data_IF_194500441564
#
_entry.id   IF_194500441564
#
_cell.length_a   1.000
_cell.length_b   1.000
_cell.length_c   1.000
_cell.angle_alpha   90.00
_cell.angle_beta   90.00
_cell.angle_gamma   90.00
#
_symmetry.space_group_name_H-M   'P 1'
#
loop_
_entity.id
_entity.type
_entity.pdbx_description
1 polymer ?
#
# COMPACT_ATOMS: atom_id res chain seq x y z
N UNK A 1 18.05 -19.93 -18.49
CA UNK A 1 16.64 -19.90 -17.88
C UNK A 1 16.36 -20.86 -18.79
N UNK A 2 15.42 -21.80 -18.00
CA UNK A 2 14.85 -23.32 -18.19
C UNK A 2 13.60 -22.98 -18.87
N UNK A 3 12.91 -23.33 -20.27
CA UNK A 3 11.66 -23.34 -20.41
C UNK A 3 11.05 -24.61 -20.60
N UNK A 4 10.01 -24.84 -20.15
CA UNK A 4 9.12 -25.59 -20.01
C UNK A 4 8.12 -25.88 -21.16
N UNK A 5 7.95 -27.07 -21.84
CA UNK A 5 7.05 -27.24 -22.50
C UNK A 5 5.82 -28.23 -22.21
N UNK A 6 4.72 -28.00 -21.92
CA UNK A 6 3.58 -28.13 -21.36
C UNK A 6 2.74 -28.53 -22.73
N UNK A 7 2.15 -29.76 -23.06
CA UNK A 7 0.80 -29.95 -23.52
C UNK A 7 -0.14 -30.21 -22.62
N UNK A 8 -1.27 -29.36 -23.06
CA UNK A 8 -2.46 -29.66 -21.93
C UNK A 8 -3.89 -29.53 -22.49
N UNK A 9 -4.31 -30.79 -22.16
CA UNK A 9 -5.77 -31.23 -22.85
C UNK A 9 -6.28 -30.22 -22.16
N UNK A 10 -7.20 -28.80 -22.56
CA UNK A 10 -7.90 -27.31 -22.18
C UNK A 10 -9.59 -28.21 -21.53
N UNK A 11 -9.88 -29.36 -21.03
CA UNK A 11 -10.73 -29.88 -21.02
C UNK A 11 -11.71 -28.72 -19.55
N UNK A 12 -10.24 -28.34 -18.48
CA UNK A 12 -11.50 -27.86 -17.60
C UNK A 12 -11.19 -25.96 -18.30
N UNK A 13 -10.77 -25.95 -19.67
CA UNK A 13 -11.23 -24.78 -19.75
C UNK A 13 -9.70 -24.03 -19.85
N UNK A 14 -9.44 -23.37 -20.95
CA UNK A 14 -8.65 -22.29 -21.20
C UNK A 14 -8.11 -21.76 -19.90
N UNK A 15 -9.00 -20.66 -19.43
CA UNK A 15 -8.76 -19.72 -18.49
C UNK A 15 -7.91 -20.29 -17.35
N UNK A 16 -8.68 -21.92 -17.07
CA UNK A 16 -8.52 -22.44 -15.89
C UNK A 16 -6.96 -22.94 -15.82
N UNK A 17 -6.81 -23.19 -17.15
CA UNK A 17 -5.32 -24.31 -17.49
C UNK A 17 -4.32 -23.22 -17.33
N UNK A 18 -4.42 -22.38 -17.90
CA UNK A 18 -3.65 -21.03 -17.89
C UNK A 18 -3.22 -20.12 -16.46
N UNK A 19 -4.56 -20.41 -15.78
CA UNK A 19 -4.40 -19.89 -14.51
C UNK A 19 -3.62 -20.78 -13.30
N UNK A 20 -3.61 -22.23 -13.79
CA UNK A 20 -2.67 -23.34 -13.19
C UNK A 20 -1.00 -22.97 -13.11
N UNK A 21 -0.68 -22.63 -14.26
CA UNK A 21 0.76 -22.09 -14.02
C UNK A 21 0.98 -20.68 -13.42
N UNK A 22 0.10 -19.48 -14.13
CA UNK A 22 -0.12 -18.65 -13.28
C UNK A 22 0.29 -17.90 -11.78
N UNK A 23 -0.59 -19.13 -10.89
CA UNK A 23 -0.61 -18.69 -10.01
C UNK A 23 0.47 -19.32 -8.88
N UNK A 24 1.33 -20.57 -9.82
CA UNK A 24 2.42 -20.81 -9.33
C UNK A 24 3.67 -19.90 -9.98
N UNK A 25 3.75 -18.90 -10.28
CA UNK A 25 4.74 -18.07 -11.21
C UNK A 25 5.48 -18.01 -12.00
N UNK A 26 4.93 -18.70 -12.79
CA UNK A 26 5.18 -18.77 -14.64
C UNK A 26 4.75 -17.99 -15.23
N UNK A 27 5.67 -17.18 -16.18
CA UNK A 27 5.51 -16.83 -17.32
C UNK A 27 4.56 -17.52 -18.59
N UNK A 28 3.71 -17.60 -19.22
CA UNK A 28 2.82 -18.20 -20.19
C UNK A 28 2.81 -17.74 -21.40
N UNK A 29 3.50 -18.32 -22.80
CA UNK A 29 2.96 -17.89 -23.67
C UNK A 29 2.11 -19.62 -24.40
N UNK A 30 1.04 -19.08 -24.96
CA UNK A 30 0.16 -20.33 -26.00
C UNK A 30 1.44 -20.10 -27.00
N UNK A 31 1.85 -21.31 -27.59
CA UNK A 31 2.42 -21.79 -28.50
C UNK A 31 1.58 -21.88 -29.59
N UNK A 32 0.61 -23.09 -29.12
CA UNK A 32 -0.29 -23.33 -30.31
C UNK A 32 -1.53 -23.82 -29.66
N UNK A 33 -2.37 -24.53 -30.25
CA UNK A 33 -3.90 -24.51 -29.92
C UNK A 33 -4.45 -25.53 -31.04
N UNK A 34 -5.21 -26.61 -30.50
CA UNK A 34 -6.34 -27.23 -31.75
C UNK A 34 -7.17 -27.98 -31.29
N UNK A 35 -7.97 -28.32 -31.63
CA UNK A 35 -9.01 -29.55 -31.12
C UNK A 35 -8.84 -30.88 -31.15
N UNK A 36 -9.28 -31.52 -30.67
CA UNK A 36 -8.38 -33.08 -30.89
C UNK A 36 -9.51 -33.76 -30.82
N UNK A 37 -10.31 -35.07 -31.21
CA UNK A 37 -11.40 -35.68 -30.96
C UNK A 37 -11.31 -36.50 -29.85
N UNK A 38 -12.34 -36.82 -28.83
CA UNK A 38 -12.22 -37.42 -27.42
C UNK A 38 -12.03 -38.66 -28.22
N UNK A 39 -11.12 -39.61 -27.83
CA UNK A 39 -10.82 -40.94 -27.60
C UNK A 39 -12.58 -42.09 -27.58
N UNK A 40 -13.12 -42.50 -28.07
CA UNK A 40 -14.40 -43.35 -27.96
C UNK A 40 -14.33 -44.09 -26.44
N UNK A 41 -13.15 -44.09 -26.11
CA UNK A 41 -13.14 -45.45 -24.64
C UNK A 41 -12.94 -44.20 -23.67
N UNK A 42 -12.92 -43.31 -23.89
CA UNK A 42 -12.28 -42.39 -22.57
C UNK A 42 -13.71 -42.06 -21.75
N UNK A 43 -13.87 -42.52 -20.86
CA UNK A 43 -14.83 -42.32 -19.57
C UNK A 43 -14.60 -40.53 -19.22
N UNK A 44 -16.04 -40.02 -19.75
CA UNK A 44 -15.97 -38.70 -18.88
C UNK A 44 -16.82 -38.06 -17.68
N UNK A 45 -17.58 -39.54 -16.71
CA UNK A 45 -17.92 -39.52 -15.74
C UNK A 45 -17.90 -38.91 -14.53
N UNK A 46 -16.44 -38.92 -14.47
CA UNK A 46 -15.55 -38.01 -13.24
C UNK A 46 -15.74 -36.72 -13.63
N UNK A 47 -16.14 -36.21 -15.01
CA UNK A 47 -15.70 -35.13 -14.98
C UNK A 47 -17.22 -34.24 -14.80
N UNK A 48 -18.48 -35.33 -15.33
CA UNK A 48 -19.99 -35.05 -14.85
C UNK A 48 -20.10 -35.00 -13.25
N UNK A 49 -19.46 -35.83 -12.54
CA UNK A 49 -19.72 -36.08 -11.09
C UNK A 49 -18.96 -34.46 -10.41
N UNK A 50 -17.84 -34.02 -11.20
CA UNK A 50 -17.11 -32.66 -10.58
C UNK A 50 -17.95 -31.71 -10.88
N UNK A 51 -18.64 -31.60 -12.18
CA UNK A 51 -19.54 -30.24 -12.53
C UNK A 51 -20.76 -30.63 -11.72
N UNK A 52 -21.71 -31.33 -10.69
CA UNK A 52 -22.39 -31.37 -10.54
C UNK A 52 -22.12 -31.21 -8.73
N UNK A 53 -20.83 -31.18 -8.40
CA UNK A 53 -20.48 -30.90 -7.27
C UNK A 53 -19.44 -29.18 -7.13
N UNK A 54 -18.98 -28.91 -8.13
CA UNK A 54 -18.59 -27.73 -8.57
C UNK A 54 -19.18 -26.51 -9.38
N UNK A 55 -19.22 -25.20 -8.75
CA UNK A 55 -19.77 -24.26 -10.18
C UNK A 55 -19.04 -24.82 -11.50
N UNK A 56 -17.67 -24.83 -11.76
CA UNK A 56 -16.65 -24.70 -12.64
C UNK A 56 -17.56 -25.81 -13.45
N UNK A 57 -17.61 -25.35 -14.88
CA UNK A 57 -18.20 -26.19 -15.93
C UNK A 57 -16.78 -26.65 -16.92
N UNK A 58 -16.67 -27.34 -17.38
CA UNK A 58 -16.01 -28.37 -18.42
C UNK A 58 -16.13 -27.81 -19.94
N UNK A 59 -15.29 -27.78 -20.76
CA UNK A 59 -15.17 -27.36 -22.01
C UNK A 59 -15.08 -28.46 -23.33
N UNK A 60 -16.24 -28.73 -23.96
CA UNK A 60 -16.14 -29.68 -24.98
C UNK A 60 -16.63 -29.41 -26.09
N UNK A 61 -16.75 -29.57 -27.21
CA UNK A 61 -17.19 -29.61 -28.28
C UNK A 61 -17.29 -30.34 -29.27
N UNK A 62 -18.76 -30.34 -29.31
CA UNK A 62 -19.72 -31.18 -30.69
C UNK A 62 -18.95 -31.32 -32.01
N UNK A 63 -17.89 -31.22 -32.45
CA UNK A 63 -17.00 -31.29 -33.36
C UNK A 63 -15.44 -30.16 -33.14
N UNK A 64 -14.80 -30.54 -34.70
CA UNK A 64 -13.40 -29.63 -34.44
C UNK A 64 -13.63 -28.47 -35.16
N UNK A 65 -14.53 -28.04 -35.87
CA UNK A 65 -14.73 -26.54 -36.60
C UNK A 65 -15.67 -25.76 -35.30
N UNK A 66 -16.45 -26.36 -34.40
CA UNK A 66 -17.62 -25.15 -33.52
C UNK A 66 -17.02 -24.60 -32.60
N UNK A 67 -17.16 -23.68 -31.99
CA UNK A 67 -17.03 -22.75 -31.25
C UNK A 67 -17.60 -22.28 -29.95
N UNK A 68 -18.23 -23.21 -30.03
CA UNK A 68 -19.30 -22.80 -28.91
C UNK A 68 -18.98 -24.37 -28.09
N UNK A 69 -18.26 -23.90 -26.38
CA UNK A 69 -18.65 -25.00 -25.78
C UNK A 69 -19.71 -25.54 -25.09
N UNK A 70 -19.51 -26.86 -24.54
CA UNK A 70 -20.82 -27.64 -23.45
C UNK A 70 -19.93 -27.93 -23.28
N UNK A 71 -21.17 -28.18 -21.51
CA UNK A 71 -20.46 -29.03 -20.85
C UNK A 71 -20.27 -30.35 -20.53
N UNK A 72 -19.61 -31.06 -19.62
CA UNK A 72 -19.18 -32.47 -19.66
C UNK A 72 -20.34 -33.29 -19.46
N UNK A 73 -21.40 -32.98 -18.93
CA UNK A 73 -22.69 -33.32 -18.82
C UNK A 73 -23.68 -33.88 -20.21
N UNK A 74 -23.17 -32.47 -21.02
CA UNK A 74 -23.88 -32.54 -22.03
C UNK A 74 -23.17 -33.25 -23.03
N UNK A 75 -21.51 -33.00 -23.42
CA UNK A 75 -20.84 -34.05 -24.01
C UNK A 75 -21.16 -35.37 -23.80
N UNK A 76 -21.15 -36.14 -22.62
CA UNK A 76 -21.48 -37.39 -22.39
C UNK A 76 -23.14 -37.57 -22.83
N UNK A 77 -24.03 -36.95 -22.59
CA UNK A 77 -25.39 -37.67 -22.91
C UNK A 77 -25.01 -37.56 -24.49
N UNK A 78 -24.54 -36.29 -25.24
CA UNK A 78 -24.16 -36.45 -27.23
C UNK A 78 -23.54 -37.49 -27.09
N UNK A 79 -22.12 -38.19 -26.31
CA UNK A 79 -21.63 -39.64 -26.82
C UNK A 79 -22.57 -40.62 -27.07
N UNK A 80 -23.51 -40.71 -25.49
CA UNK A 80 -23.90 -41.81 -25.32
C UNK A 80 -25.41 -42.23 -26.74
N UNK A 81 -25.11 -41.15 -27.54
CA UNK A 81 -26.48 -40.84 -28.01
C UNK A 81 -25.63 -41.45 -29.87
N UNK A 82 -24.18 -41.79 -29.53
CA UNK A 82 -23.98 -41.60 -30.87
C UNK A 82 -22.64 -40.37 -31.31
N UNK A 83 -23.00 -39.74 -30.74
CA UNK A 83 -22.32 -38.42 -31.23
C UNK A 83 -20.67 -38.53 -30.88
N UNK A 84 -19.85 -37.61 -31.45
CA UNK A 84 -18.62 -37.20 -31.43
C UNK A 84 -18.36 -36.32 -30.64
N UNK A 85 -17.00 -35.94 -29.23
CA UNK A 85 -16.63 -34.85 -29.06
C UNK A 85 -15.45 -34.61 -29.05
N UNK A 86 -14.61 -33.22 -28.67
CA UNK A 86 -13.60 -33.02 -29.23
C UNK A 86 -13.42 -31.87 -28.05
N UNK A 87 -11.98 -31.90 -27.99
CA UNK A 87 -11.62 -30.99 -26.87
C UNK A 87 -10.41 -30.05 -26.75
N UNK A 88 -10.35 -29.06 -26.62
CA UNK A 88 -8.91 -28.26 -26.70
C UNK A 88 -7.79 -28.27 -26.28
N UNK A 89 -7.09 -28.56 -27.34
CA UNK A 89 -5.62 -28.78 -26.83
C UNK A 89 -4.59 -28.10 -27.04
N UNK A 90 -3.76 -27.34 -26.15
CA UNK A 90 -2.55 -26.48 -26.12
C UNK A 90 -1.81 -26.66 -25.42
N UNK A 91 -0.39 -26.24 -26.31
CA UNK A 91 0.87 -25.78 -26.11
C UNK A 91 1.27 -25.19 -25.61
N UNK A 92 1.44 -24.80 -24.25
CA UNK A 92 2.25 -23.33 -23.61
C UNK A 92 4.11 -23.45 -23.43
N UNK A 93 4.76 -22.68 -23.47
CA UNK A 93 5.40 -22.26 -23.63
C UNK A 93 5.71 -21.76 -21.84
N UNK A 94 6.33 -22.18 -21.12
CA UNK A 94 6.08 -21.66 -19.20
C UNK A 94 7.48 -21.52 -18.66
N UNK A 95 7.78 -19.98 -18.31
CA UNK A 95 8.96 -20.17 -17.61
C UNK A 95 8.93 -19.44 -16.32
N UNK A 96 9.70 -20.26 -15.34
CA UNK A 96 9.57 -19.91 -14.02
C UNK A 96 9.89 -18.26 -13.62
N UNK A 97 9.13 -17.43 -13.09
CA UNK A 97 9.57 -16.55 -12.77
C UNK A 97 10.56 -16.48 -11.59
N UNK A 98 11.88 -15.54 -11.82
CA UNK A 98 12.25 -15.50 -10.65
C UNK A 98 12.74 -16.96 -9.88
N UNK A 99 13.34 -18.10 -10.37
CA UNK A 99 13.49 -19.71 -9.88
C UNK A 99 14.01 -19.94 -8.74
N UNK A 100 15.08 -19.36 -8.52
CA UNK A 100 15.89 -18.94 -7.39
C UNK A 100 14.73 -18.78 -6.22
N UNK A 101 13.90 -17.67 -6.09
CA UNK A 101 13.26 -16.63 -5.14
C UNK A 101 12.03 -18.00 -4.74
N UNK A 102 11.34 -18.26 -5.59
CA UNK A 102 10.36 -19.19 -5.84
C UNK A 102 10.49 -20.96 -5.14
N UNK A 103 12.18 -21.15 -5.57
CA UNK A 103 12.79 -22.52 -4.85
C UNK A 103 12.65 -21.92 -3.39
N UNK A 104 13.27 -21.27 -2.84
CA UNK A 104 13.48 -21.00 -1.63
C UNK A 104 11.93 -20.70 -0.92
N UNK A 105 11.01 -20.28 -1.24
CA UNK A 105 9.86 -19.76 -0.70
C UNK A 105 9.10 -21.34 -0.13
N UNK A 106 8.65 -21.80 -1.72
CA UNK A 106 8.22 -23.49 -1.29
C UNK A 106 9.46 -24.44 -0.35
N UNK A 107 10.58 -24.10 -0.18
CA UNK A 107 11.58 -25.22 0.86
C UNK A 107 11.12 -24.56 2.05
N UNK A 108 10.87 -22.97 2.33
CA UNK A 108 10.34 -22.58 3.40
C UNK A 108 9.09 -23.49 4.22
N UNK A 109 8.05 -23.63 3.35
CA UNK A 109 6.87 -23.88 3.32
C UNK A 109 6.68 -24.95 3.59
N UNK A 110 7.39 -25.92 2.92
CA UNK A 110 7.17 -27.06 3.83
C UNK A 110 7.57 -27.76 4.96
N UNK A 111 8.28 -26.96 5.88
CA UNK A 111 8.19 -27.13 7.57
C UNK A 111 7.07 -26.06 8.22
N UNK A 112 5.86 -26.57 8.15
CA UNK A 112 4.66 -26.27 8.84
C UNK A 112 3.65 -25.37 8.16
N UNK A 113 3.90 -25.31 6.80
CA UNK A 113 2.97 -24.33 5.78
C UNK A 113 2.61 -25.25 4.93
N UNK A 114 2.21 -26.26 4.89
CA UNK A 114 1.76 -27.45 4.06
C UNK A 114 0.18 -26.79 3.26
N UNK A 115 -0.69 -26.30 4.04
CA UNK A 115 -1.97 -26.18 3.78
C UNK A 115 -1.84 -24.60 3.10
N UNK A 116 -1.22 -23.71 2.67
CA UNK A 116 -0.59 -22.59 2.35
C UNK A 116 -0.35 -23.06 0.86
N UNK A 117 0.82 -23.91 1.09
CA UNK A 117 1.67 -24.29 -0.44
C UNK A 117 1.03 -24.57 -1.36
N UNK A 118 -0.81 -24.79 -1.55
CA UNK A 118 -2.04 -25.27 -2.23
C UNK A 118 -2.34 -23.86 -2.37
N UNK A 119 -3.05 -23.49 -1.84
CA UNK A 119 -3.75 -21.88 -1.94
C UNK A 119 -2.83 -20.75 -2.56
N UNK A 120 -1.26 -20.73 -2.06
CA UNK A 120 -0.50 -19.21 -2.42
C UNK A 120 -0.90 -18.89 -3.91
N UNK A 121 -1.06 -18.09 -4.34
CA UNK A 121 -1.16 -17.08 -5.82
C UNK A 121 0.30 -16.23 -5.90
N UNK A 122 0.88 -16.86 -6.74
CA UNK A 122 1.84 -16.08 -7.13
C UNK A 122 1.47 -15.47 -8.72
N UNK A 123 0.73 -15.50 -8.85
CA UNK A 123 0.23 -14.44 -10.18
C UNK A 123 0.82 -12.74 -9.94
N UNK A 124 0.66 -12.07 -10.86
CA UNK A 124 1.14 -10.67 -11.00
C UNK A 124 0.59 -10.03 -12.11
N UNK A 125 -0.06 -8.80 -12.25
CA UNK A 125 -0.18 -8.00 -13.33
C UNK A 125 0.78 -7.65 -13.96
N UNK A 126 2.03 -7.24 -13.38
CA UNK A 126 3.33 -6.78 -14.11
C UNK A 126 4.46 -7.50 -13.44
N UNK A 127 5.52 -7.78 -14.11
CA UNK A 127 6.61 -7.75 -13.80
C UNK A 127 7.37 -6.92 -13.10
N UNK A 128 7.19 -5.96 -12.93
CA UNK A 128 7.77 -4.57 -11.77
C UNK A 128 7.52 -5.52 -10.60
N UNK A 129 6.20 -5.14 -10.30
CA UNK A 129 5.75 -6.01 -8.31
C UNK A 129 5.88 -7.46 -8.53
N UNK A 130 6.32 -8.25 -10.05
CA UNK A 130 6.22 -9.46 -9.32
C UNK A 130 7.77 -9.66 -8.66
N UNK A 131 8.63 -8.69 -8.93
CA UNK A 131 9.81 -8.86 -7.82
C UNK A 131 9.60 -8.56 -6.79
N UNK A 132 9.04 -7.69 -6.05
CA UNK A 132 8.42 -7.01 -4.93
C UNK A 132 7.82 -7.52 -4.42
N UNK A 133 6.78 -8.74 -4.63
CA UNK A 133 5.68 -9.56 -4.36
C UNK A 133 6.75 -10.71 -4.22
N UNK A 134 8.06 -11.43 -4.53
CA UNK A 134 8.08 -12.71 -4.20
C UNK A 134 9.39 -12.08 -3.25
N UNK A 135 10.89 -10.96 -3.41
CA UNK A 135 11.39 -10.73 -2.42
C UNK A 135 10.66 -11.05 -0.65
N UNK A 136 9.16 -9.88 -0.92
CA UNK A 136 8.76 -9.67 0.16
C UNK A 136 8.02 -10.95 0.58
N UNK A 137 7.37 -12.35 0.17
CA UNK A 137 6.72 -13.45 0.16
C UNK A 137 8.24 -13.96 0.95
N UNK A 138 9.08 -14.10 0.47
CA UNK A 138 10.37 -15.32 1.02
C UNK A 138 10.89 -14.74 2.10
N UNK A 139 10.91 -12.88 2.38
CA UNK A 139 11.20 -12.22 3.59
C UNK A 139 10.19 -12.93 5.17
N UNK A 140 8.52 -12.84 4.68
CA UNK A 140 7.64 -12.91 5.38
C UNK A 140 7.75 -14.43 5.72
N UNK A 141 7.80 -15.58 4.99
CA UNK A 141 7.57 -16.94 5.06
C UNK A 141 9.35 -17.11 6.23
N UNK A 142 9.83 -16.22 6.02
CA UNK A 142 11.57 -16.86 7.02
C UNK A 142 10.96 -15.61 8.33
N UNK A 143 10.77 -15.28 7.94
CA UNK A 143 10.28 -14.09 9.35
C UNK A 143 9.32 -14.80 10.60
N UNK A 144 7.99 -15.79 9.65
CA UNK A 144 7.24 -16.19 10.90
C UNK A 144 7.71 -17.77 11.11
N UNK A 145 8.47 -18.28 10.17
CA UNK A 145 9.64 -19.35 10.53
C UNK A 145 10.51 -19.06 11.89
N UNK A 146 10.77 -17.73 12.16
CA UNK A 146 11.84 -17.91 13.06
C UNK A 146 11.00 -16.91 14.34
N UNK A 147 9.71 -16.44 13.91
CA UNK A 147 9.13 -15.47 14.94
C UNK A 147 7.44 -16.26 15.29
N UNK A 148 7.87 -17.53 15.97
CA UNK A 148 6.65 -18.56 16.41
C UNK A 148 5.73 -17.91 16.88
N UNK A 149 6.15 -17.18 18.13
CA UNK A 149 5.08 -16.19 19.03
C UNK A 149 5.53 -15.07 18.46
N UNK A 150 4.29 -14.24 17.52
CA UNK A 150 4.00 -13.64 17.07
C UNK A 150 3.25 -12.05 18.20
N UNK A 151 4.95 -11.38 18.46
CA UNK A 151 4.63 -10.78 19.79
C UNK A 151 3.78 -9.34 19.42
N UNK A 152 2.81 -8.56 20.33
CA UNK A 152 2.09 -7.81 20.01
C UNK A 152 2.98 -6.36 19.79
N UNK A 153 2.84 -6.15 19.34
CA UNK A 153 3.09 -4.59 18.68
C UNK A 153 2.89 -3.51 19.89
N UNK A 154 3.95 -2.79 20.13
CA UNK A 154 3.69 -1.57 21.21
C UNK A 154 2.65 -1.08 20.12
N UNK A 155 1.74 0.66 21.06
CA UNK A 155 0.58 1.17 20.38
C UNK A 155 1.19 1.98 18.98
N UNK A 156 2.36 2.50 19.23
CA UNK A 156 2.90 3.11 17.56
C UNK A 156 3.73 1.95 17.28
N UNK A 157 3.56 0.80 16.80
CA UNK A 157 4.54 0.38 15.67
C UNK A 157 5.61 0.21 16.75
N UNK A 158 6.30 -1.01 15.86
CA UNK A 158 7.36 -1.29 16.03
C UNK A 158 8.77 -0.37 16.16
N UNK A 159 9.56 -0.77 17.34
CA UNK A 159 10.86 0.22 17.21
C UNK A 159 11.39 0.49 16.13
N UNK A 160 11.82 -0.67 15.43
CA UNK A 160 12.74 -1.20 13.91
C UNK A 160 11.79 -0.40 12.82
N UNK A 161 10.70 0.01 12.83
CA UNK A 161 9.91 0.34 11.84
C UNK A 161 10.15 1.67 11.60
N UNK A 162 9.82 2.29 12.85
CA UNK A 162 9.82 4.08 13.37
C UNK A 162 11.40 4.42 13.32
N UNK A 163 12.31 3.13 13.78
CA UNK A 163 13.93 4.03 12.90
C UNK A 163 14.21 3.97 11.93
N UNK A 164 13.42 3.50 10.66
CA UNK A 164 13.51 3.00 9.28
C UNK A 164 12.95 4.75 8.68
N UNK A 165 11.69 4.74 9.12
CA UNK A 165 11.18 6.18 8.90
C UNK A 165 12.15 6.86 8.88
N UNK A 166 12.21 7.26 10.27
CA UNK A 166 13.33 8.21 10.61
C UNK A 166 14.03 8.74 9.75
N UNK A 167 15.16 7.23 9.72
CA UNK A 167 16.24 7.20 8.93
C UNK A 167 16.25 7.76 7.18
N UNK A 168 14.73 7.27 6.60
CA UNK A 168 14.39 7.63 5.54
C UNK A 168 14.44 9.24 5.72
N UNK A 169 13.27 9.72 6.52
CA UNK A 169 13.22 11.21 6.14
C UNK A 169 14.34 12.17 6.61
N UNK A 170 15.45 11.14 7.68
CA UNK A 170 16.75 12.15 7.78
C UNK A 170 18.02 11.94 5.76
N UNK A 171 17.67 10.61 5.39
CA UNK A 171 18.42 10.25 5.04
C UNK A 171 18.23 11.27 3.24
N UNK A 172 17.00 10.91 3.19
CA UNK A 172 16.31 11.40 1.92
C UNK A 172 15.78 13.29 1.72
N UNK A 173 15.37 13.66 2.55
CA UNK A 173 15.15 14.75 3.03
C UNK A 173 16.01 15.72 4.01
N UNK A 174 16.72 15.37 4.62
CA UNK A 174 17.51 16.08 5.88
C UNK A 174 17.00 16.67 6.57
N UNK A 175 15.73 15.55 7.35
CA UNK A 175 14.91 15.91 8.13
C UNK A 175 15.75 15.31 9.25
N UNK A 176 15.68 16.43 10.57
CA UNK A 176 16.49 15.16 11.91
C UNK A 176 15.93 14.48 12.95
N UNK A 177 14.46 13.81 12.09
CA UNK A 177 13.78 12.90 13.12
C UNK A 177 14.61 11.66 13.87
N UNK A 178 13.96 11.44 15.27
CA UNK A 178 14.10 10.67 15.77
C UNK A 178 13.30 9.12 16.03
N UNK A 179 12.90 8.02 16.44
CA UNK A 179 12.35 7.38 16.29
C UNK A 179 11.04 7.68 17.41
N UNK A 180 11.19 8.40 18.32
CA UNK A 180 10.52 9.24 19.26
C UNK A 180 9.19 10.44 18.66
N UNK A 181 9.74 10.91 17.56
CA UNK A 181 8.92 11.76 16.32
C UNK A 181 7.93 11.10 15.47
N UNK A 182 8.04 9.76 15.32
CA UNK A 182 7.30 8.81 14.26
C UNK A 182 6.26 8.16 15.12
N UNK A 183 4.97 8.21 14.86
CA UNK A 183 3.40 7.67 15.69
C UNK A 183 3.20 6.70 14.76
N UNK A 184 3.07 5.31 14.55
CA UNK A 184 2.46 4.47 13.81
C UNK A 184 1.23 3.98 14.31
N UNK A 185 0.23 4.35 13.06
CA UNK A 185 -1.33 3.91 12.67
C UNK A 185 -1.44 2.79 11.97
N UNK A 186 -2.54 1.92 11.79
CA UNK A 186 -3.20 1.30 10.78
C UNK A 186 -3.47 1.74 9.47
N UNK A 187 -3.61 2.90 9.50
CA UNK A 187 -4.29 4.18 8.46
C UNK A 187 -3.91 5.34 9.14
N UNK A 188 -4.52 6.33 8.24
CA UNK A 188 -4.40 7.71 8.23
C UNK A 188 -5.36 7.71 8.40
N UNK A 189 -6.92 7.15 8.07
CA UNK A 189 -7.69 7.16 8.12
C UNK A 189 -8.01 7.34 10.00
N UNK A 190 -7.20 6.05 10.79
CA UNK A 190 -7.48 5.69 11.76
C UNK A 190 -6.73 6.62 12.84
N UNK A 191 -5.94 6.93 12.55
CA UNK A 191 -5.24 8.29 12.85
C UNK A 191 -5.81 9.30 13.26
N UNK A 192 -6.69 9.99 11.87
CA UNK A 192 -7.75 10.91 12.15
C UNK A 192 -8.61 10.85 13.02
N UNK A 193 -9.49 9.69 12.80
CA UNK A 193 -10.01 9.58 13.91
C UNK A 193 -9.66 9.26 15.71
N UNK A 194 -8.93 8.68 15.97
CA UNK A 194 -8.41 8.49 17.15
C UNK A 194 -7.61 10.18 17.60
N UNK A 195 -7.39 10.89 16.66
CA UNK A 195 -7.02 11.94 17.33
C UNK A 195 -8.42 12.95 17.49
N UNK A 196 -9.76 12.69 16.44
CA UNK A 196 -10.55 13.30 16.69
C UNK A 196 -11.17 12.85 18.21
N UNK A 197 -11.67 11.72 18.48
CA UNK A 197 -11.64 11.34 19.65
C UNK A 197 -11.22 11.43 20.60
N UNK A 198 -9.31 11.58 20.35
CA UNK A 198 -8.51 12.06 22.00
C UNK A 198 -8.76 13.54 22.14
N UNK A 199 -9.35 14.22 21.04
CA UNK A 199 -9.34 15.79 21.51
C UNK A 199 -10.50 16.42 22.17
N UNK A 200 -11.99 15.37 21.58
CA UNK A 200 -13.01 16.35 21.44
C UNK A 200 -13.93 16.84 20.77
N UNK A 201 -13.31 17.64 20.00
CA UNK A 201 -13.43 18.81 19.69
C UNK A 201 -15.36 18.87 19.19
N UNK A 202 -15.65 20.12 19.66
CA UNK A 202 -17.26 20.72 19.80
C UNK A 202 -17.60 20.99 17.75
N UNK A 203 -15.91 21.25 17.30
CA UNK A 203 -16.07 21.62 15.79
C UNK A 203 -14.74 21.54 15.49
N UNK A 204 -14.21 20.48 14.16
CA UNK A 204 -13.23 20.21 13.78
C UNK A 204 -13.80 20.53 11.66
N UNK A 205 -12.78 20.67 11.27
CA UNK A 205 -12.45 21.18 9.81
C UNK A 205 -11.86 20.19 9.34
N UNK A 206 -12.11 18.96 8.15
CA UNK A 206 -11.32 18.29 7.78
C UNK A 206 -11.68 18.08 6.57
N UNK A 207 -10.43 17.50 5.51
CA UNK A 207 -10.29 17.63 4.19
C UNK A 207 -11.43 16.37 3.43
N UNK A 208 -12.30 17.13 2.64
CA UNK A 208 -13.89 16.37 2.17
C UNK A 208 -12.60 14.85 1.56
N UNK A 209 -12.09 14.64 1.18
CA UNK A 209 -11.65 13.40 1.05
C UNK A 209 -11.54 12.06 2.12
N UNK A 210 -11.31 12.82 3.26
CA UNK A 210 -11.07 12.24 4.48
C UNK A 210 -12.33 11.96 5.64
N UNK A 211 -13.09 13.13 5.18
CA UNK A 211 -14.44 12.92 5.49
C UNK A 211 -15.32 11.61 5.69
N UNK A 212 -14.89 10.99 4.37
CA UNK A 212 -15.72 9.88 3.60
C UNK A 212 -15.86 8.58 4.60
N UNK A 213 -14.99 8.62 5.47
CA UNK A 213 -14.33 7.66 6.32
C UNK A 213 -14.34 7.83 8.07
N UNK A 214 -14.85 9.05 8.46
CA UNK A 214 -14.99 8.93 9.54
C UNK A 214 -16.49 8.78 9.90
N UNK A 215 -17.00 8.40 11.38
CA UNK A 215 -18.37 8.29 11.51
C UNK A 215 -19.39 8.90 10.99
N UNK A 216 -20.54 8.33 10.52
CA UNK A 216 -21.50 8.98 9.98
C UNK A 216 -22.43 10.01 11.11
N UNK A 217 -22.35 9.94 12.04
CA UNK A 217 -22.92 10.85 12.86
C UNK A 217 -22.19 12.23 13.28
N UNK A 218 -20.95 12.14 13.07
CA UNK A 218 -19.90 13.17 12.96
C UNK A 218 -20.05 14.35 11.68
N UNK A 219 -20.90 13.89 10.83
CA UNK A 219 -20.73 14.47 9.52
C UNK A 219 -22.71 14.96 9.60
N UNK A 220 -23.17 14.79 10.57
CA UNK A 220 -24.75 15.58 10.91
C UNK A 220 -24.80 17.17 11.14
N UNK A 221 -25.22 17.41 9.94
CA UNK A 221 -25.63 19.45 10.14
C UNK A 221 -26.85 19.62 10.89
N UNK A 222 -27.24 18.85 11.30
CA UNK A 222 -28.61 19.23 12.30
C UNK A 222 -28.33 19.67 13.74
N UNK A 223 -27.04 19.61 14.07
CA UNK A 223 -26.49 20.19 14.84
C UNK A 223 -26.26 21.59 15.16
N UNK A 224 -26.03 22.16 13.88
CA UNK A 224 -25.74 23.62 13.62
C UNK A 224 -27.19 24.29 13.57
N UNK A 225 -28.68 24.14 13.68
CA UNK A 225 -29.42 24.82 13.58
C UNK A 225 -30.39 23.72 14.30
N UNK A 226 -30.53 24.52 15.74
CA UNK A 226 -31.17 23.93 16.65
C UNK A 226 -30.66 23.65 18.22
N UNK A 227 -29.96 25.13 18.96
CA UNK A 227 -29.94 25.07 20.25
C UNK A 227 -31.13 25.82 21.16
N UNK A 228 -31.63 24.54 21.33
CA UNK A 228 -32.73 24.90 22.18
C UNK A 228 -33.55 23.23 23.05
N UNK A 229 -33.73 22.63 21.93
CA UNK A 229 -33.84 20.84 23.10
C UNK A 229 -32.91 19.93 22.48
N UNK A 230 -32.39 19.33 23.27
CA UNK A 230 -32.18 17.86 23.49
C UNK A 230 -30.72 17.52 24.69
N UNK A 231 -31.42 16.77 25.16
CA UNK A 231 -30.01 16.11 26.61
C UNK A 231 -29.29 15.03 25.21
N UNK A 232 -28.51 15.61 24.42
CA UNK A 232 -27.05 14.83 23.69
C UNK A 232 -26.05 15.06 24.53
N UNK A 233 -25.52 13.51 24.60
CA UNK A 233 -24.31 13.61 25.88
C UNK A 233 -23.14 14.37 25.21
N UNK A 234 -22.30 14.73 25.77
CA UNK A 234 -21.23 15.75 26.42
C UNK A 234 -19.74 15.47 24.86
N UNK A 235 -20.06 14.73 24.18
CA UNK A 235 -19.54 13.98 23.13
C UNK A 235 -19.87 13.76 21.74
N UNK A 236 -20.29 14.95 21.23
CA UNK A 236 -20.71 15.08 19.89
C UNK A 236 -20.00 15.92 19.28
N UNK A 237 -19.08 15.14 18.54
CA UNK A 237 -17.98 15.97 17.55
C UNK A 237 -18.49 16.06 16.21
N UNK A 238 -18.56 17.47 15.54
CA UNK A 238 -19.02 18.02 14.51
C UNK A 238 -17.92 18.20 13.80
N UNK A 239 -18.11 17.72 12.40
CA UNK A 239 -17.12 17.47 11.49
C UNK A 239 -17.98 18.34 9.95
N UNK A 240 -16.75 19.73 9.83
CA UNK A 240 -16.97 20.18 8.65
C UNK A 240 -16.25 20.03 7.58
N UNK A 241 -16.55 19.41 6.29
CA UNK A 241 -15.77 19.31 5.27
C UNK A 241 -14.88 20.70 4.91
N UNK A 242 -13.58 20.44 4.64
CA UNK A 242 -13.02 21.65 4.02
C UNK A 242 -12.21 21.62 2.68
N UNK A 243 -12.55 22.94 2.32
CA UNK A 243 -11.70 23.09 0.72
C UNK A 243 -10.20 22.78 0.98
N UNK A 244 -9.73 22.31 -0.05
CA UNK A 244 -8.10 22.22 -0.62
C UNK A 244 -7.36 23.24 -0.66
N UNK A 245 -7.78 24.57 -1.08
CA UNK A 245 -7.05 25.74 -1.27
C UNK A 245 -6.59 26.06 -0.28
N UNK A 246 -5.27 26.80 0.08
CA UNK A 246 -5.17 26.87 1.42
C UNK A 246 -5.43 28.36 1.51
N UNK A 247 -6.10 29.42 0.70
CA UNK A 247 -6.74 30.83 1.41
C UNK A 247 -7.70 30.50 1.99
N UNK A 248 -8.61 29.64 0.60
CA UNK A 248 -10.51 29.17 1.55
C UNK A 248 -10.02 28.45 2.88
N UNK A 249 -9.15 27.57 2.64
CA UNK A 249 -9.24 27.21 4.20
C UNK A 249 -9.09 28.04 5.09
N UNK A 250 -7.85 29.05 5.32
CA UNK A 250 -7.72 30.20 6.35
C UNK A 250 -8.24 31.03 6.53
N UNK A 251 -10.22 31.39 5.66
CA UNK A 251 -11.01 32.30 5.74
C UNK A 251 -11.62 31.45 6.72
N UNK A 252 -11.88 29.59 6.20
CA UNK A 252 -13.07 29.02 6.95
C UNK A 252 -12.09 28.74 8.31
N UNK A 253 -10.93 28.76 8.73
CA UNK A 253 -10.56 28.58 10.11
C UNK A 253 -10.62 30.06 10.87
N UNK A 254 -10.28 31.01 10.30
CA UNK A 254 -10.75 32.19 11.01
C UNK A 254 -11.65 32.61 10.67
N UNK A 255 -13.13 32.26 10.54
CA UNK A 255 -14.20 32.67 11.04
C UNK A 255 -15.12 31.76 11.76
N UNK A 256 -14.90 30.69 11.75
CA UNK A 256 -15.17 29.20 12.58
C UNK A 256 -14.62 28.95 13.25
N UNK A 257 -13.31 29.56 13.85
CA UNK A 257 -12.25 29.13 15.16
C UNK A 257 -12.51 27.34 15.66
N UNK A 258 -12.28 26.15 14.38
CA UNK A 258 -12.27 24.77 14.69
C UNK A 258 -11.48 24.51 15.74
N UNK A 259 -11.77 23.74 16.83
CA UNK A 259 -10.42 23.42 17.70
C UNK A 259 -9.65 22.46 17.09
N UNK A 260 -9.88 21.65 16.20
CA UNK A 260 -9.16 20.64 15.05
C UNK A 260 -9.07 21.08 14.06
N UNK A 261 -8.08 20.90 12.96
CA UNK A 261 -8.17 21.15 11.80
C UNK A 261 -6.98 20.20 10.97
N UNK A 262 -8.00 19.27 10.22
CA UNK A 262 -7.44 18.27 9.34
C UNK A 262 -7.47 18.44 7.79
N UNK A 263 -6.03 18.65 7.45
CA UNK A 263 -6.33 19.36 5.92
C UNK A 263 -5.39 18.35 4.99
N UNK A 264 -5.76 18.12 3.07
CA UNK A 264 -4.49 17.76 2.69
C UNK A 264 -3.83 19.10 1.60
N UNK A 265 -2.93 19.06 1.11
CA UNK A 265 -2.61 20.23 0.52
C UNK A 265 -2.92 19.98 -0.87
N UNK A 266 -3.56 20.54 -2.14
CA UNK A 266 -3.57 20.92 -3.24
C UNK A 266 -2.16 20.61 -4.01
N UNK A 267 -2.18 19.95 -5.06
CA UNK A 267 -0.71 19.59 -6.08
C UNK A 267 0.61 20.86 -6.08
N UNK A 268 -0.61 21.88 -6.47
CA UNK A 268 0.17 22.72 -6.96
C UNK A 268 1.02 23.76 -5.60
N UNK A 269 0.02 23.72 -4.46
CA UNK A 269 0.48 24.35 -2.94
C UNK A 269 1.87 23.35 -2.19
N UNK A 270 1.65 22.14 -2.48
CA UNK A 270 2.14 20.86 -1.89
C UNK A 270 3.94 21.32 -2.42
N UNK A 271 4.23 22.00 -3.72
CA UNK A 271 5.67 21.77 -4.12
C UNK A 271 6.43 22.81 -3.01
N UNK A 272 5.83 23.66 -2.47
CA UNK A 272 6.41 24.50 -1.66
C UNK A 272 6.14 25.04 0.15
N UNK A 273 6.88 25.76 0.61
CA UNK A 273 6.42 25.84 1.77
C UNK A 273 5.36 26.63 2.53
N UNK A 274 5.32 27.90 1.34
CA UNK A 274 4.64 28.64 1.63
C UNK A 274 3.19 28.43 2.18
N UNK A 275 2.00 27.65 1.33
CA UNK A 275 0.78 27.11 2.16
C UNK A 275 0.84 26.62 3.39
N UNK A 276 1.76 26.16 3.49
CA UNK A 276 1.88 25.48 4.95
C UNK A 276 2.02 26.72 5.70
N UNK A 277 3.44 27.34 5.74
CA UNK A 277 3.50 28.78 6.80
C UNK A 277 2.11 29.11 6.93
N UNK A 278 1.41 29.66 5.82
CA UNK A 278 -0.18 30.42 6.26
C UNK A 278 -0.60 29.71 6.89
N UNK A 279 -0.85 28.54 6.71
CA UNK A 279 -1.85 27.62 7.42
C UNK A 279 -1.43 27.22 8.62
N UNK A 280 -0.33 27.43 9.29
CA UNK A 280 0.08 27.30 10.59
C UNK A 280 0.23 28.58 11.43
N UNK A 281 0.28 29.56 10.08
CA UNK A 281 0.00 31.07 11.30
C UNK A 281 -1.73 30.94 11.55
N UNK A 282 -2.45 30.50 10.53
CA UNK A 282 -3.73 30.63 11.14
C UNK A 282 -4.65 30.10 11.88
N UNK A 283 -3.97 28.97 11.97
CA UNK A 283 -4.49 27.72 13.68
C UNK A 283 -3.76 28.38 14.53
N UNK A 284 -2.31 28.78 14.46
CA UNK A 284 -1.46 29.30 15.83
C UNK A 284 -2.80 30.44 15.99
N UNK A 285 -3.02 31.54 15.20
CA UNK A 285 -3.68 32.34 16.04
C UNK A 285 -4.95 32.26 16.56
N UNK A 286 -5.74 31.31 16.54
CA UNK A 286 -7.12 30.81 16.57
C UNK A 286 -6.92 29.91 17.37
N UNK A 287 -6.01 28.85 18.07
CA UNK A 287 -5.42 28.02 19.18
C UNK A 287 -6.27 26.62 18.11
N UNK A 288 -6.29 26.33 17.13
CA UNK A 288 -6.44 25.25 16.63
C UNK A 288 -5.38 24.58 16.29
N UNK A 289 -5.76 23.30 16.98
CA UNK A 289 -4.54 21.94 16.51
C UNK A 289 -4.96 21.84 15.23
N UNK A 290 -3.52 21.35 14.55
CA UNK A 290 -3.21 21.34 12.74
C UNK A 290 -3.05 19.70 12.55
N UNK A 291 -3.67 19.10 11.67
CA UNK A 291 -3.35 17.88 11.46
C UNK A 291 -3.22 18.14 9.26
N UNK A 292 -1.73 17.96 9.05
CA UNK A 292 -1.34 18.12 7.61
C UNK A 292 -1.15 16.72 7.10
N UNK A 293 -2.05 16.09 6.02
CA UNK A 293 -2.08 14.71 5.19
C UNK A 293 -1.55 15.14 3.98
N UNK A 294 -0.19 14.70 3.83
CA UNK A 294 0.94 14.87 2.64
C UNK A 294 1.13 13.16 2.16
N UNK A 295 0.04 12.47 2.34
CA UNK A 295 -0.25 11.11 1.61
C UNK A 295 0.15 10.78 0.41
N UNK A 296 -0.46 11.57 -0.28
CA UNK A 296 -0.80 11.49 -1.83
C UNK A 296 0.60 12.59 -2.28
N UNK A 297 1.20 13.29 -1.93
CA UNK A 297 2.95 13.82 -1.90
C UNK A 297 4.30 13.04 -1.50
N UNK A 298 3.47 12.07 -0.61
CA UNK A 298 4.76 11.25 -0.20
C UNK A 298 4.77 9.96 -1.38
N UNK A 299 6.47 9.82 -1.78
CA UNK A 299 6.72 8.64 -2.42
C UNK A 299 8.07 8.25 -2.04
N UNK A 300 7.98 7.18 -2.44
CA UNK A 300 8.98 6.13 -1.60
C UNK A 300 9.95 5.52 -2.68
N UNK A 301 10.32 6.88 -3.10
CA UNK A 301 11.58 6.64 -4.35
C UNK A 301 12.80 7.54 -4.39
N UNK A 302 14.21 6.99 -5.02
CA UNK A 302 15.28 7.57 -4.98
C UNK A 302 15.31 7.65 -6.60
N UNK A 303 15.34 9.93 -7.01
CA UNK A 303 15.09 10.38 -5.84
C UNK A 303 13.40 10.72 -5.47
N UNK A 304 13.43 11.04 -4.49
CA UNK A 304 12.23 11.83 -4.26
C UNK A 304 11.95 12.86 -4.38
N UNK A 305 10.14 13.13 -5.07
CA UNK A 305 9.96 14.36 -5.25
C UNK A 305 10.12 15.53 -4.71
N UNK A 306 9.85 16.88 -5.06
CA UNK A 306 9.59 18.10 -3.97
C UNK A 306 8.51 17.79 -3.09
N UNK A 307 8.65 18.46 -1.92
CA UNK A 307 7.15 18.17 -0.89
C UNK A 307 7.82 19.54 -0.34
N UNK A 308 6.80 20.74 0.02
CA UNK A 308 6.85 21.80 0.69
C UNK A 308 6.80 21.24 1.94
N UNK A 309 5.79 20.55 2.21
CA UNK A 309 6.05 20.11 4.33
C UNK A 309 7.29 19.79 4.59
N UNK A 310 7.63 18.92 3.60
CA UNK A 310 8.97 18.14 4.11
C UNK A 310 10.54 18.84 4.15
N UNK A 311 10.32 20.17 2.72
CA UNK A 311 10.93 21.01 2.71
C UNK A 311 10.77 21.94 3.98
N UNK A 312 10.10 22.41 4.61
CA UNK A 312 9.69 23.26 6.14
C UNK A 312 10.27 22.60 6.73
N UNK A 313 10.00 21.26 7.26
CA UNK A 313 10.46 20.50 8.31
C UNK A 313 12.32 19.91 8.35
N UNK A 314 12.92 20.00 6.97
CA UNK A 314 14.14 20.11 6.92
C UNK A 314 14.93 21.53 7.12
N UNK A 315 14.03 22.92 7.95
CA UNK A 315 15.14 24.16 7.83
C UNK A 315 14.17 24.51 9.59
N UNK A 316 13.15 23.62 10.04
CA UNK A 316 12.67 24.28 10.85
C UNK A 316 11.82 23.11 11.59
N UNK A 317 11.39 23.62 13.12
CA UNK A 317 10.87 22.55 13.81
C UNK A 317 9.49 22.47 13.97
N UNK A 318 8.66 21.85 13.57
CA UNK A 318 7.03 21.61 13.42
C UNK A 318 6.63 22.20 15.11
N UNK A 319 5.67 23.54 14.91
CA UNK A 319 5.30 23.67 15.80
C UNK A 319 4.48 22.72 16.77
N UNK A 320 4.21 22.65 17.78
CA UNK A 320 3.81 22.10 18.80
C UNK A 320 1.74 21.54 19.04
N UNK A 321 1.39 22.56 17.97
CA UNK A 321 0.42 22.64 17.82
C UNK A 321 -0.07 21.72 16.28
N UNK A 322 1.17 21.38 15.53
CA UNK A 322 0.94 20.87 14.01
C UNK A 322 1.63 19.25 14.23
N UNK A 323 0.65 18.62 13.39
CA UNK A 323 1.16 17.13 13.32
C UNK A 323 1.17 16.76 11.62
N UNK A 324 1.96 16.15 10.99
CA UNK A 324 2.24 15.70 9.75
C UNK A 324 1.92 14.26 9.96
N UNK A 325 0.99 14.18 8.64
CA UNK A 325 0.31 12.64 8.94
C UNK A 325 0.80 11.96 7.18
N UNK A 326 0.92 10.92 6.92
CA UNK A 326 1.65 10.19 6.17
C UNK A 326 1.15 8.74 5.90
N UNK A 327 0.33 8.68 5.02
CA UNK A 327 -0.17 7.58 4.49
C UNK A 327 0.65 6.32 3.56
N UNK A 328 1.04 5.09 3.46
CA UNK A 328 1.48 4.22 2.54
C UNK A 328 0.72 4.38 1.94
N UNK A 329 0.23 4.82 0.78
CA UNK A 329 -1.27 4.48 0.22
C UNK A 329 -1.36 4.29 -1.63
N UNK A 330 0.13 4.02 -1.88
CA UNK A 330 0.62 4.20 -3.08
C UNK A 330 1.45 2.45 -3.36
N UNK A 331 0.72 1.73 -2.43
CA UNK A 331 1.38 0.45 -3.56
C UNK A 331 0.29 -0.30 -4.54
N UNK A 332 0.95 -0.99 -5.17
CA UNK A 332 0.44 -1.87 -5.80
C UNK A 332 0.69 -3.02 -5.85
N UNK A 333 1.51 -3.45 -4.89
CA UNK A 333 1.62 -5.11 -4.78
C UNK A 333 0.54 -5.57 -3.97
N UNK A 334 0.44 -5.30 -2.53
CA UNK A 334 -0.55 -5.31 -1.90
C UNK A 334 -1.40 -4.56 -0.97
N UNK A 335 -2.04 -3.67 -1.92
CA UNK A 335 -3.19 -2.77 -1.92
C UNK A 335 -3.88 -2.61 -0.68
N UNK A 336 -3.90 -3.94 0.20
CA UNK A 336 -4.74 -4.39 1.23
C UNK A 336 -4.16 -4.01 2.58
N UNK A 337 -2.25 -3.69 1.94
CA UNK A 337 -1.55 -3.98 3.80
C UNK A 337 -1.31 -1.69 3.77
N UNK A 338 -2.26 -1.37 5.02
CA UNK A 338 -1.79 -0.19 4.67
C UNK A 338 -1.15 0.34 6.02
N UNK A 339 -0.64 1.41 5.88
CA UNK A 339 -0.07 1.76 7.23
C UNK A 339 0.22 3.24 7.61
N UNK A 340 0.17 3.91 8.27
CA UNK A 340 -0.13 5.40 8.07
C UNK A 340 0.84 5.52 9.76
N UNK A 341 2.08 6.70 9.57
CA UNK A 341 2.39 7.13 10.34
C UNK A 341 2.49 8.94 10.55
N UNK A 342 2.53 9.43 12.14
CA UNK A 342 2.62 10.76 12.25
C UNK A 342 3.90 10.97 12.73
N UNK A 343 4.31 12.79 12.46
CA UNK A 343 5.49 13.27 12.87
C UNK A 343 5.02 14.28 13.47
N UNK A 344 5.01 14.52 14.55
CA UNK A 344 5.22 15.31 15.91
C UNK A 344 6.44 15.53 16.72
N UNK A 345 6.93 17.16 16.66
CA UNK A 345 7.57 17.44 18.17
C UNK A 345 6.88 17.43 19.71
N UNK A 346 5.86 17.45 19.46
CA UNK A 346 5.58 17.29 20.75
C UNK A 346 4.93 15.95 21.43
N UNK A 347 5.89 15.70 22.45
CA UNK A 347 5.63 14.76 23.29
C UNK A 347 4.37 14.64 24.34
N UNK A 348 3.44 15.66 24.00
CA UNK A 348 2.50 15.32 25.58
C UNK A 348 1.32 14.94 24.04
N UNK A 349 1.61 15.06 23.24
CA UNK A 349 0.38 14.88 21.84
C UNK A 349 0.71 13.63 21.94
N UNK A 350 1.87 13.23 21.64
CA UNK A 350 2.66 11.74 21.64
C UNK A 350 2.16 10.39 22.20
N UNK A 351 2.16 11.14 23.61
CA UNK A 351 1.76 10.16 24.97
C UNK A 351 0.48 9.93 24.70
N UNK A 352 -0.49 11.04 24.74
CA UNK A 352 -1.72 11.01 24.67
C UNK A 352 -2.49 9.83 23.07
N UNK A 353 -1.65 9.85 22.30
CA UNK A 353 -2.28 9.47 20.99
C UNK A 353 -1.92 7.56 21.70
N UNK A 354 -0.59 7.74 22.07
CA UNK A 354 -0.18 6.29 22.72
C UNK A 354 -1.04 5.50 23.44
N UNK A 355 -1.61 6.16 24.27
CA UNK A 355 -2.52 6.04 25.70
C UNK A 355 -4.37 5.28 25.02
N UNK A 356 -4.62 6.45 23.88
CA UNK A 356 -5.88 6.28 23.19
C UNK A 356 -5.56 5.04 22.00
N UNK A 357 -4.62 4.84 21.54
CA UNK A 357 -4.74 3.99 20.49
C UNK A 357 -4.47 2.69 21.31
N UNK A 358 -3.89 2.29 22.62
CA UNK A 358 -4.11 1.49 23.46
C UNK A 358 -5.43 0.74 24.06
N UNK A 359 -6.10 2.02 24.45
CA UNK A 359 -7.88 1.88 24.97
C UNK A 359 -8.32 1.42 23.80
N UNK A 360 -8.38 1.54 22.27
CA UNK A 360 -9.31 1.32 21.49
C UNK A 360 -8.76 0.31 20.34
N UNK A 361 -7.75 -0.40 21.40
CA UNK A 361 -7.11 -1.37 20.39
C UNK A 361 -6.62 -1.46 18.66
N UNK A 362 -6.57 -0.12 18.77
CA UNK A 362 -5.61 0.61 17.20
C UNK A 362 -4.79 -0.26 17.07
N UNK A 363 -4.17 -0.98 17.45
CA UNK A 363 -3.09 -1.45 16.57
C UNK A 363 -2.51 -1.79 15.63
N UNK A 364 -0.99 -1.47 15.05
CA UNK A 364 -0.88 -1.98 13.32
C UNK A 364 -0.39 -3.25 13.39
N UNK A 365 -0.75 -3.34 12.31
CA UNK A 365 -0.43 -4.62 11.86
C UNK A 365 1.00 -4.97 11.61
N UNK A 366 1.78 -5.96 12.55
CA UNK A 366 3.10 -6.50 12.45
C UNK A 366 3.59 -7.45 11.29
N UNK A 367 2.39 -7.43 10.02
CA UNK A 367 3.15 -7.99 8.73
C UNK A 367 3.19 -6.74 7.71
N UNK A 368 2.04 -5.43 7.66
CA UNK A 368 2.08 -4.39 7.34
C UNK A 368 3.15 -3.39 7.48
N UNK A 369 3.90 -3.36 8.80
CA UNK A 369 4.71 -3.04 9.05
C UNK A 369 6.31 -3.91 8.68
N UNK A 370 6.28 -4.91 8.47
CA UNK A 370 7.60 -5.50 7.94
C UNK A 370 7.55 -5.55 6.76
N UNK A 371 6.11 -5.45 5.59
CA UNK A 371 5.82 -5.18 4.82
C UNK A 371 6.88 -3.95 4.22
N UNK A 372 6.50 -2.69 4.26
CA UNK A 372 6.83 -1.47 4.65
C UNK A 372 8.60 -1.00 5.02
N UNK A 373 8.38 -2.28 5.99
CA UNK A 373 9.82 -2.31 6.22
C UNK A 373 10.95 -2.81 5.73
N UNK A 374 10.91 -3.41 5.03
CA UNK A 374 11.25 -4.09 3.57
C UNK A 374 11.46 -2.91 2.65
N UNK A 375 10.52 -2.13 2.38
CA UNK A 375 10.74 -1.20 0.75
C UNK A 375 11.64 0.21 1.59
N UNK A 376 11.04 0.52 2.82
CA UNK A 376 12.37 1.35 3.64
C UNK A 376 13.72 1.21 3.34
N UNK A 377 13.96 -0.48 4.31
CA UNK A 377 15.28 -0.49 4.30
C UNK A 377 15.33 -0.90 2.64
N UNK A 378 15.35 -1.19 2.10
CA UNK A 378 15.66 -1.41 0.91
C UNK A 378 15.85 0.42 -0.13
N UNK A 379 15.29 0.95 0.29
CA UNK A 379 15.40 2.20 -0.19
C UNK A 379 16.90 3.00 0.62
N UNK A 380 16.85 2.40 2.19
CA UNK A 380 17.99 3.15 2.40
C UNK A 380 19.14 2.68 2.25
N UNK A 381 19.30 1.03 1.63
CA UNK A 381 20.73 0.49 1.35
C UNK A 381 21.29 0.69 -0.21
N UNK A 382 20.09 1.38 -1.10
CA UNK A 382 20.60 1.59 -2.18
C UNK A 382 20.97 3.50 -2.09
N UNK A 383 21.30 3.78 -1.05
CA UNK A 383 21.94 5.82 -0.66
C UNK A 383 23.39 5.81 -2.42
N UNK A 384 22.71 6.14 -3.44
CA UNK A 384 23.82 6.96 -4.32
C UNK A 384 24.27 7.91 -3.67
N UNK A 385 25.76 7.53 -3.39
CA UNK A 385 26.45 8.57 -2.06
C UNK A 385 26.61 10.35 -3.11
N UNK A 386 25.91 11.06 -2.86
CA UNK A 386 25.47 12.28 -3.74
C UNK A 386 26.94 13.17 -2.63
N UNK A 387 27.27 12.65 -1.83
CA UNK A 387 28.87 13.07 -1.12
C UNK A 387 30.00 13.24 -2.25
N UNK A 388 29.80 13.08 -3.43
CA UNK A 388 31.15 13.07 -4.34
C UNK A 388 31.03 14.75 -4.92
N UNK A 389 30.01 15.42 -5.01
CA UNK A 389 29.89 16.34 -5.94
C UNK A 389 29.82 17.78 -5.35
N UNK A 390 30.29 18.10 -3.72
CA UNK A 390 30.39 19.38 -3.39
C UNK A 390 32.04 18.77 -3.09
N UNK A 391 33.01 18.79 -3.20
CA UNK A 391 34.67 18.51 -2.60
C UNK A 391 35.43 18.49 -3.76
N UNK A 392 34.87 19.11 -4.77
CA UNK A 392 36.03 19.55 -6.38
C UNK A 392 35.73 20.59 -6.93
N UNK A 393 35.47 21.62 -6.55
CA UNK A 393 35.11 23.30 -7.12
C UNK A 393 35.70 24.01 -6.37
N UNK A 394 36.92 23.66 -4.72
CA UNK A 394 37.47 24.61 -4.27
C UNK A 394 38.83 24.34 -3.94
N UNK A 395 39.56 24.02 -5.01
CA UNK A 395 40.66 23.80 -5.03
C UNK A 395 41.19 23.78 -6.02
N UNK A 396 40.99 24.96 -7.17
CA UNK A 396 41.63 25.11 -8.70
C UNK A 396 41.48 27.00 -8.64
N UNK A 397 41.73 27.98 -7.72
CA UNK A 397 42.16 29.20 -7.88
C UNK A 397 42.84 30.07 -6.44
N UNK A 398 43.84 29.38 -7.02
CA UNK A 398 45.15 30.86 -6.18
C UNK A 398 46.11 29.94 -6.47
N UNK A 399 47.21 30.17 -7.54
CA UNK A 399 48.12 31.25 -7.74
C UNK A 399 47.90 31.52 -8.97
N UNK A 400 48.26 33.11 -9.59
CA UNK A 400 48.89 33.65 -10.20
C UNK A 400 49.05 35.26 -9.79
N UNK A 401 50.05 35.87 -9.10
CA UNK A 401 50.63 36.74 -9.19
C UNK A 401 52.24 36.63 -9.39
N UNK A 402 52.32 37.37 -10.56
CA UNK A 402 53.76 38.22 -10.59
C UNK A 402 54.84 37.55 -11.73
N UNK A 403 55.18 37.33 -12.65
CA UNK A 403 56.18 37.84 -13.08
C UNK A 403 56.63 38.40 -14.63
N UNK A 404 56.52 39.86 -14.97
CA UNK A 404 56.62 40.42 -15.79
C UNK A 404 58.46 40.39 -16.16
N UNK A 405 58.75 40.08 -16.84
CA UNK A 405 59.74 40.65 -17.45
C UNK A 405 60.42 39.86 -19.21
N UNK A 406 60.03 40.95 -20.30
CA UNK A 406 61.26 41.18 -21.32
C UNK A 406 61.48 39.81 -22.04
N UNK A 407 61.09 39.59 -23.50
CA UNK A 407 61.13 40.31 -24.31
C UNK A 407 59.88 40.04 -25.75
#
# INVERSE_FOLDING_TARGET
MGIMIFNIGDRPGQGVCERLFLRRGFHISKLWQTKIMQAADTDISALVEIEQNSPHQFEFFMDLAGDQSVSARTAQAYMKSGGRVSHALSVYSCQLHKPIQVKKLFEILKDGFNEISSSLDLSFDNDSVASEKMAFLVYLASFLKENKSNPCEPPFGCLNFRNLVAEFMKSYYNIPLTSDNVAVFPSRVVAIEISLRLFSPALAIVDEHLTRHLPKQWLTSSAIEGREDCNHGKDTVIVIAAPRQSDLLIELIRKLKPQVVVTGMAKFEAITSAALVNILSATRDVGSRLFVDISKHLELSSPPNSNGVLKYLAENTLPSHAVILCGLVKDQVYSDLEVGFAISEDETVYKALSQTIELLEGHTSVISQQYYGCLFHELLAFQIDNRQCTARETTCRSDTSEDDRIF
#
